data_IF_638356592466
#
_entry.id   IF_638356592466
#
_cell.length_a   1.000
_cell.length_b   1.000
_cell.length_c   1.000
_cell.angle_alpha   90.00
_cell.angle_beta   90.00
_cell.angle_gamma   90.00
#
_symmetry.space_group_name_H-M   'P 1'
#
loop_
_entity.id
_entity.type
_entity.pdbx_description
1 polymer ?
#
# COMPACT_ATOMS: atom_id res chain seq x y z
N UNK A 1 -0.83 -1.34 -10.97
CA UNK A 1 -0.69 -0.37 -12.04
C UNK A 1 -0.19 1.15 -12.73
N UNK A 2 0.23 2.10 -11.69
CA UNK A 2 0.64 3.60 -11.84
C UNK A 2 2.23 3.00 -11.95
N UNK A 3 2.93 2.44 -10.90
CA UNK A 3 4.09 1.83 -11.42
C UNK A 3 4.51 1.06 -12.67
N UNK A 4 3.30 -0.23 -13.23
CA UNK A 4 3.41 -0.41 -14.62
C UNK A 4 3.86 0.30 -15.61
N UNK A 5 3.31 1.50 -15.36
CA UNK A 5 3.17 2.91 -16.22
C UNK A 5 4.21 3.40 -17.00
N UNK A 6 4.71 3.48 -15.69
CA UNK A 6 6.68 4.34 -15.55
C UNK A 6 7.47 3.20 -15.79
N UNK A 7 7.39 2.17 -15.74
CA UNK A 7 8.44 0.97 -16.35
C UNK A 7 8.26 1.58 -17.88
N UNK A 8 7.00 0.67 -18.33
CA UNK A 8 6.78 1.17 -19.81
C UNK A 8 7.19 2.22 -20.14
N UNK A 9 7.08 3.61 -19.63
CA UNK A 9 7.68 4.81 -20.12
C UNK A 9 8.93 4.56 -19.56
N UNK A 10 10.29 4.19 -19.03
CA UNK A 10 11.67 4.72 -18.65
C UNK A 10 12.12 3.33 -19.05
N UNK A 11 11.14 1.97 -19.74
CA UNK A 11 11.94 0.95 -20.63
C UNK A 11 13.47 1.19 -21.49
N UNK A 12 13.09 2.25 -22.09
CA UNK A 12 14.15 2.60 -22.44
C UNK A 12 15.28 3.05 -22.37
N UNK A 13 15.57 3.65 -21.02
CA UNK A 13 16.13 4.59 -20.63
C UNK A 13 16.95 3.76 -19.34
N UNK A 14 15.68 2.79 -18.64
CA UNK A 14 16.56 1.61 -17.83
C UNK A 14 16.40 0.38 -17.89
N UNK A 15 17.09 -0.36 -18.79
CA UNK A 15 17.12 -2.10 -18.75
C UNK A 15 16.85 -2.93 -18.08
N UNK A 16 16.73 -2.31 -16.54
CA UNK A 16 16.43 -3.48 -15.64
C UNK A 16 14.96 -3.30 -15.93
N UNK A 17 13.86 -2.66 -16.57
CA UNK A 17 12.44 -2.79 -16.53
C UNK A 17 11.59 -3.17 -17.84
N UNK A 18 12.79 -3.79 -18.56
CA UNK A 18 12.37 -4.81 -19.65
C UNK A 18 12.08 -5.89 -18.63
N UNK A 19 10.63 -6.23 -18.89
CA UNK A 19 9.82 -7.50 -18.51
C UNK A 19 8.96 -8.11 -19.42
N UNK A 20 7.94 -9.23 -19.46
CA UNK A 20 7.09 -9.42 -20.55
C UNK A 20 5.81 -8.90 -20.41
N UNK A 21 5.12 -8.28 -21.97
CA UNK A 21 4.54 -7.89 -21.21
C UNK A 21 2.57 -8.43 -20.93
N UNK A 22 3.08 -10.35 -21.14
CA UNK A 22 1.75 -10.62 -20.38
C UNK A 22 2.32 -10.53 -18.84
N UNK A 23 2.83 -10.46 -17.99
CA UNK A 23 3.29 -10.13 -16.86
C UNK A 23 2.64 -8.80 -16.34
N UNK A 24 3.28 -7.94 -16.73
CA UNK A 24 2.72 -6.75 -16.46
C UNK A 24 1.48 -6.66 -16.85
N UNK A 25 0.91 -7.14 -17.39
CA UNK A 25 -0.91 -6.89 -17.88
C UNK A 25 -1.51 -7.95 -16.98
N UNK A 26 -1.27 -9.33 -17.53
CA UNK A 26 -2.05 -10.37 -17.12
C UNK A 26 -1.86 -10.35 -15.45
N UNK A 27 -0.72 -10.87 -14.99
CA UNK A 27 -0.45 -10.90 -13.95
C UNK A 27 -0.27 -9.76 -12.76
N UNK A 28 -0.03 -8.82 -13.04
CA UNK A 28 0.04 -7.78 -12.61
C UNK A 28 -0.96 -6.50 -12.32
N UNK A 29 -1.53 -6.26 -13.14
CA UNK A 29 -3.15 -5.26 -13.69
C UNK A 29 -4.33 -6.16 -13.18
N UNK A 30 -4.18 -7.41 -14.09
CA UNK A 30 -5.65 -8.21 -13.62
C UNK A 30 -5.45 -8.99 -12.60
N UNK A 31 -4.25 -10.06 -12.34
CA UNK A 31 -4.40 -10.76 -10.71
C UNK A 31 -4.33 -10.44 -9.46
N UNK A 32 -3.11 -9.21 -9.76
CA UNK A 32 -2.56 -8.88 -8.32
C UNK A 32 -2.91 -7.73 -7.68
N UNK A 33 -3.44 -6.78 -8.89
CA UNK A 33 -3.62 -5.49 -8.64
C UNK A 33 -5.42 -5.91 -8.18
N UNK A 34 -6.10 -6.80 -9.10
CA UNK A 34 -7.85 -6.84 -8.86
C UNK A 34 -7.67 -7.48 -7.81
N UNK A 35 -7.05 -8.70 -7.34
CA UNK A 35 -6.96 -9.40 -6.18
C UNK A 35 -6.51 -8.36 -4.71
N UNK A 36 -5.50 -7.83 -4.85
CA UNK A 36 -5.75 -6.78 -4.07
C UNK A 36 -7.02 -5.88 -3.62
N UNK A 37 -7.45 -5.25 -4.42
CA UNK A 37 -8.76 -4.70 -4.35
C UNK A 37 -9.78 -5.60 -3.10
N UNK A 38 -10.16 -6.51 -4.22
CA UNK A 38 -10.86 -7.63 -3.45
C UNK A 38 -10.38 -8.40 -2.16
N UNK A 39 -9.52 -8.29 -1.40
CA UNK A 39 -9.06 -8.30 -0.21
C UNK A 39 -9.26 -7.20 0.37
N UNK A 40 -9.23 -6.24 -0.08
CA UNK A 40 -8.87 -4.82 0.43
C UNK A 40 -10.57 -4.71 1.05
N UNK A 41 -11.23 -4.88 0.05
CA UNK A 41 -12.66 -5.13 0.15
C UNK A 41 -13.30 -5.78 1.10
N UNK A 42 -12.97 -6.63 1.22
CA UNK A 42 -13.16 -7.73 2.25
C UNK A 42 -12.90 -7.35 3.85
N UNK A 43 -11.51 -7.24 3.61
CA UNK A 43 -10.98 -6.23 4.74
C UNK A 43 -11.69 -5.13 5.65
N UNK A 44 -12.41 -4.18 5.03
CA UNK A 44 -12.90 -3.14 4.99
C UNK A 44 -14.26 -3.37 5.66
N UNK A 45 -15.04 -4.65 5.05
CA UNK A 45 -16.59 -4.97 5.44
C UNK A 45 -15.98 -5.64 6.66
N UNK A 46 -15.03 -6.51 6.52
CA UNK A 46 -15.06 -7.33 8.09
C UNK A 46 -14.56 -6.36 9.70
N UNK A 47 -14.55 -4.89 8.97
CA UNK A 47 -13.77 -3.89 10.09
C UNK A 47 -15.12 -3.21 10.79
N UNK A 48 -15.92 -3.07 9.53
CA UNK A 48 -17.25 -2.00 9.17
C UNK A 48 -18.35 -2.08 10.11
N UNK A 49 -18.37 -3.88 10.23
CA UNK A 49 -19.61 -4.28 11.05
C UNK A 49 -19.00 -5.27 12.28
N UNK A 50 -18.74 -4.23 13.05
CA UNK A 50 -18.22 -4.84 14.87
C UNK A 50 -18.70 -3.74 15.74
N UNK A 51 -19.59 -4.88 16.52
CA UNK A 51 -20.45 -4.40 17.72
C UNK A 51 -19.14 -4.32 19.12
N UNK A 52 -19.23 -3.06 19.51
CA UNK A 52 -18.27 -2.62 20.86
C UNK A 52 -18.76 -3.20 21.66
N UNK A 53 -18.36 -3.95 23.05
CA UNK A 53 -18.44 -4.63 24.25
C UNK A 53 -17.53 -3.84 25.20
N UNK A 54 -18.27 -2.56 25.54
CA UNK A 54 -17.31 -1.62 26.72
C UNK A 54 -17.07 -2.44 27.96
N UNK A 55 -16.72 -3.90 28.06
CA UNK A 55 -16.26 -4.35 29.06
C UNK A 55 -14.78 -4.19 29.82
N UNK A 56 -14.46 -4.32 30.72
CA UNK A 56 -12.96 -4.13 31.44
C UNK A 56 -11.76 -5.08 31.03
N UNK A 57 -10.66 -4.88 31.06
CA UNK A 57 -10.16 -5.97 30.75
C UNK A 57 -9.88 -7.02 31.54
N UNK A 58 -10.01 -6.53 33.00
CA UNK A 58 -9.93 -7.22 34.32
C UNK A 58 -11.56 -8.44 34.29
N UNK A 59 -12.33 -8.31 33.54
CA UNK A 59 -13.46 -9.00 33.49
C UNK A 59 -13.36 -10.51 32.27
N UNK A 60 -12.78 -10.32 31.39
CA UNK A 60 -12.04 -11.30 30.53
C UNK A 60 -11.19 -11.92 31.11
N UNK A 61 -12.19 -13.53 31.27
CA UNK A 61 -11.30 -14.63 31.89
C UNK A 61 -10.32 -15.77 30.87
N UNK A 62 -10.12 -15.48 29.38
CA UNK A 62 -9.63 -16.01 28.28
C UNK A 62 -8.54 -15.33 27.85
N UNK A 63 -7.34 -15.89 27.81
CA UNK A 63 -5.83 -15.53 27.26
C UNK A 63 -6.50 -15.07 25.89
N UNK A 64 -7.32 -15.61 24.80
CA UNK A 64 -7.70 -15.13 23.64
C UNK A 64 -7.98 -13.50 23.62
N UNK A 65 -9.43 -13.78 24.55
CA UNK A 65 -10.06 -12.45 24.76
C UNK A 65 -8.97 -11.33 25.47
N UNK A 66 -8.14 -11.73 25.56
CA UNK A 66 -6.77 -10.12 26.17
C UNK A 66 -6.22 -9.99 24.74
N UNK A 67 -6.06 -11.36 23.68
CA UNK A 67 -5.10 -10.43 23.17
C UNK A 67 -5.94 -9.80 21.89
N UNK A 68 -7.37 -10.58 21.99
CA UNK A 68 -8.43 -9.86 21.00
C UNK A 68 -8.44 -8.41 21.34
N UNK A 69 -8.29 -8.04 22.44
CA UNK A 69 -8.70 -6.91 22.76
C UNK A 69 -7.35 -5.91 22.72
N UNK A 70 -6.61 -6.33 23.25
CA UNK A 70 -4.99 -5.76 22.63
C UNK A 70 -4.80 -5.03 21.20
N UNK A 71 -4.67 -6.57 20.34
CA UNK A 71 -5.28 -5.92 18.81
C UNK A 71 -6.47 -4.58 18.92
N UNK A 72 -7.73 -4.74 19.07
CA UNK A 72 -8.45 -3.86 19.40
C UNK A 72 -8.08 -2.03 19.68
N UNK A 73 -6.70 -2.52 20.31
CA UNK A 73 -6.81 -0.96 20.97
C UNK A 73 -5.89 -0.39 19.23
N UNK A 74 -5.29 -1.05 18.74
CA UNK A 74 -4.66 -0.38 17.47
C UNK A 74 -6.06 -0.13 16.61
N UNK A 75 -6.96 -0.70 16.83
CA UNK A 75 -8.01 -0.41 15.43
C UNK A 75 -8.81 0.81 15.95
N UNK A 76 -9.22 2.04 15.28
CA UNK A 76 -9.77 3.16 15.03
C UNK A 76 -11.18 2.79 15.87
N UNK A 77 -11.62 3.39 16.68
CA UNK A 77 -13.22 3.43 17.25
C UNK A 77 -14.22 2.74 16.46
N UNK A 78 -13.86 3.72 15.40
CA UNK A 78 -15.69 3.39 14.37
C UNK A 78 -14.18 3.37 13.09
N UNK A 79 -14.89 2.81 11.81
CA UNK A 79 -14.29 2.43 10.66
C UNK A 79 -15.58 3.46 9.61
N UNK A 80 -14.72 4.56 8.76
CA UNK A 80 -15.72 4.81 8.15
C UNK A 80 -16.06 4.71 6.83
N UNK A 81 -16.83 4.13 6.39
CA UNK A 81 -17.75 3.61 5.40
C UNK A 81 -17.03 4.40 3.83
N UNK A 82 -16.36 3.78 3.31
CA UNK A 82 -15.84 4.38 2.05
C UNK A 82 -16.63 4.31 0.90
N UNK A 83 -17.50 5.02 0.91
CA UNK A 83 -18.71 4.92 -0.44
C UNK A 83 -17.14 5.65 -1.96
N UNK A 84 -16.97 4.63 -2.22
CA UNK A 84 -15.85 5.09 -3.31
C UNK A 84 -16.46 5.95 -4.75
N UNK A 85 -17.80 5.97 -5.19
CA UNK A 85 -18.83 6.55 -6.13
C UNK A 85 -19.44 7.63 -5.21
N UNK A 86 -19.45 8.47 -4.29
CA UNK A 86 -19.91 9.29 -4.31
C UNK A 86 -20.07 10.39 -4.48
N UNK A 87 -20.62 11.13 -5.66
CA UNK A 87 -20.91 12.51 -5.63
C UNK A 87 -20.23 13.82 -5.02
N UNK A 88 -20.22 13.99 -4.52
CA UNK A 88 -19.75 15.21 -3.62
C UNK A 88 -18.77 15.53 -3.24
N UNK A 89 -17.74 14.83 -3.05
CA UNK A 89 -16.28 15.35 -2.20
C UNK A 89 -15.40 14.01 -3.23
N UNK A 90 -15.75 13.35 -4.41
CA UNK A 90 -14.77 12.89 -4.75
C UNK A 90 -13.51 13.52 -5.79
N UNK A 91 -13.66 14.67 -5.52
CA UNK A 91 -12.88 15.16 -7.23
C UNK A 91 -11.52 15.57 -5.91
N UNK A 92 -11.56 16.32 -4.59
CA UNK A 92 -10.26 16.49 -3.92
C UNK A 92 -9.98 15.07 -2.81
N UNK A 93 -10.59 14.43 -3.23
CA UNK A 93 -10.39 13.00 -2.01
C UNK A 93 -9.19 12.44 -3.95
N UNK A 94 -9.86 12.29 -4.64
CA UNK A 94 -8.92 11.88 -5.77
C UNK A 94 -7.53 12.22 -5.96
N UNK A 95 -7.76 13.79 -6.23
CA UNK A 95 -6.69 14.66 -6.43
C UNK A 95 -5.35 14.29 -4.67
N UNK A 96 -6.39 14.34 -3.83
CA UNK A 96 -4.83 14.11 -2.51
C UNK A 96 -4.62 12.66 -2.76
N UNK A 97 -5.18 11.13 -2.95
CA UNK A 97 -4.81 10.31 -3.27
C UNK A 97 -3.73 10.22 -4.86
N UNK A 98 -3.84 10.87 -5.80
CA UNK A 98 -3.06 10.79 -6.91
C UNK A 98 -1.80 11.38 -6.08
N UNK A 99 -2.38 12.86 -5.71
CA UNK A 99 -0.29 13.46 -5.27
C UNK A 99 0.29 12.82 -4.54
N UNK A 100 -0.36 11.78 -3.59
CA UNK A 100 0.26 10.69 -2.74
C UNK A 100 1.30 9.69 -3.67
N UNK A 101 0.05 8.88 -4.73
CA UNK A 101 0.91 8.16 -5.65
C UNK A 101 1.75 8.57 -6.32
N UNK A 102 2.24 9.84 -6.21
CA UNK A 102 2.68 10.44 -7.58
C UNK A 102 4.19 10.94 -6.29
N UNK A 103 3.77 11.14 -5.37
CA UNK A 103 5.29 11.79 -4.62
C UNK A 103 6.14 9.98 -4.67
N UNK A 104 5.20 9.11 -4.05
CA UNK A 104 6.11 7.95 -3.77
C UNK A 104 6.42 7.22 -5.31
N UNK A 105 5.78 7.20 -6.31
CA UNK A 105 6.32 7.03 -7.70
C UNK A 105 7.74 8.16 -8.04
N UNK A 106 7.82 9.29 -7.77
CA UNK A 106 8.81 9.70 -7.62
C UNK A 106 9.98 9.73 -6.93
N UNK A 107 9.57 9.16 -5.45
CA UNK A 107 10.55 8.72 -4.58
C UNK A 107 11.51 7.05 -4.91
N UNK A 108 10.37 6.46 -5.39
CA UNK A 108 10.95 5.13 -5.90
C UNK A 108 12.12 5.26 -6.76
N UNK A 109 11.15 6.03 -8.11
CA UNK A 109 11.88 5.90 -9.34
C UNK A 109 13.88 6.96 -9.14
N UNK A 110 13.64 7.68 -8.44
CA UNK A 110 14.53 8.18 -8.05
C UNK A 110 15.42 7.32 -7.32
N UNK A 111 15.49 6.29 -6.74
CA UNK A 111 16.41 5.19 -6.39
C UNK A 111 17.14 4.27 -7.60
N UNK A 112 16.08 4.04 -8.71
CA UNK A 112 16.56 2.78 -9.40
C UNK A 112 17.08 4.07 -10.51
N UNK A 113 17.08 5.33 -10.77
CA UNK A 113 17.75 6.03 -11.64
C UNK A 113 19.45 6.27 -10.67
N UNK A 114 19.47 6.74 -9.49
CA UNK A 114 20.16 6.63 -8.66
C UNK A 114 21.23 5.57 -8.74
N UNK A 115 20.78 4.34 -8.70
CA UNK A 115 21.35 3.03 -8.52
C UNK A 115 21.96 2.84 -10.20
N UNK A 116 21.18 3.29 -11.53
CA UNK A 116 21.73 3.47 -12.61
C UNK A 116 22.88 4.21 -12.99
N UNK A 117 22.74 5.86 -12.59
CA UNK A 117 23.79 6.53 -12.70
C UNK A 117 25.36 5.99 -12.31
N UNK A 118 24.90 5.75 -10.49
CA UNK A 118 26.52 5.61 -9.98
C UNK A 118 26.68 4.23 -10.32
N UNK A 119 25.97 3.08 -11.11
CA UNK A 119 26.33 1.94 -11.38
C UNK A 119 26.44 1.17 -10.05
N UNK A 120 26.12 1.19 -9.02
CA UNK A 120 26.11 0.51 -7.49
C UNK A 120 25.48 -1.11 -8.10
N UNK A 121 26.08 -1.53 -7.17
CA UNK A 121 25.98 -3.28 -7.14
C UNK A 121 24.80 -3.36 -6.47
N UNK A 122 23.71 -4.04 -6.81
CA UNK A 122 22.46 -4.58 -6.28
C UNK A 122 22.35 -4.46 -4.53
N UNK A 123 23.63 -4.73 -4.23
CA UNK A 123 23.78 -5.79 -2.95
C UNK A 123 24.44 -4.30 -2.28
N UNK A 124 24.28 -3.35 -2.42
CA UNK A 124 25.10 -1.76 -1.89
C UNK A 124 24.13 -1.41 -0.77
N UNK A 125 24.76 -0.96 0.32
CA UNK A 125 24.15 -1.36 1.49
C UNK A 125 23.27 0.29 1.22
N UNK A 126 23.80 1.51 0.76
CA UNK A 126 22.78 2.40 0.53
C UNK A 126 21.71 2.47 -0.30
N UNK A 127 21.54 1.35 -1.28
CA UNK A 127 20.45 1.13 -2.06
C UNK A 127 19.30 0.08 -1.06
N UNK A 128 19.69 -0.91 -0.33
CA UNK A 128 18.83 -1.83 0.70
C UNK A 128 18.54 -0.70 2.02
N UNK A 129 19.49 0.25 1.99
CA UNK A 129 18.87 1.02 3.68
C UNK A 129 17.89 2.56 3.05
N UNK A 130 18.24 3.03 1.67
CA UNK A 130 16.91 3.44 1.58
C UNK A 130 15.70 3.52 1.03
N UNK A 131 15.69 1.90 0.37
CA UNK A 131 14.50 1.31 0.37
C UNK A 131 13.77 0.90 1.33
N UNK A 132 14.57 0.30 2.39
CA UNK A 132 13.69 0.23 3.72
C UNK A 132 13.73 1.21 4.20
N UNK A 133 14.42 2.35 4.21
CA UNK A 133 13.44 3.60 5.19
C UNK A 133 12.29 4.36 4.22
N UNK A 134 12.20 3.80 3.00
CA UNK A 134 11.17 4.39 1.98
C UNK A 134 10.02 3.86 2.21
N UNK A 135 10.24 2.15 2.04
CA UNK A 135 9.34 1.37 2.83
C UNK A 135 8.32 1.34 4.30
N UNK A 136 9.51 1.94 5.23
CA UNK A 136 9.62 2.46 6.93
C UNK A 136 8.20 3.92 6.22
N UNK A 137 8.82 4.66 5.90
CA UNK A 137 7.63 5.95 5.94
C UNK A 137 6.38 5.65 5.03
N UNK A 138 6.65 5.06 4.24
CA UNK A 138 5.52 4.61 3.36
C UNK A 138 4.82 3.87 3.94
N UNK A 139 4.79 2.51 4.83
CA UNK A 139 3.62 1.64 5.78
C UNK A 139 2.61 2.41 6.63
N UNK A 140 3.10 3.76 7.14
CA UNK A 140 1.52 4.43 7.26
C UNK A 140 0.56 5.10 6.76
N UNK A 141 1.07 5.18 5.06
CA UNK A 141 0.09 5.52 4.37
C UNK A 141 -0.71 4.56 4.01
N UNK A 142 0.05 3.67 3.85
CA UNK A 142 -1.05 2.17 3.16
C UNK A 142 -1.99 1.38 4.37
#
# INVERSE_FOLDING_TARGET
>A
IAWEVTEICFCHLLPNFIECWWDSLILDVFVFNGLGIWVGMQFCHAMEMRYYSWESIKNIRSTSGKLKRAVMQFTPASWTSMRWLDPTNTAMRTMAVWQLVMFWQISELNTFFLKHIFQMPPNHPLVFIRILLLGAISAPSI
#
